data_IF_392184242737
#
_entry.id   IF_392184242737
#
_cell.length_a   1.000
_cell.length_b   1.000
_cell.length_c   1.000
_cell.angle_alpha   90.00
_cell.angle_beta   90.00
_cell.angle_gamma   90.00
#
_symmetry.space_group_name_H-M   'P 1'
#
loop_
_entity.id
_entity.type
_entity.pdbx_description
1 polymer ?
#
# COMPACT_ATOMS: atom_id res chain seq x y z
N UNK A 1 -14.02 -9.28 15.02
CA UNK A 1 -13.46 -10.48 14.53
C UNK A 1 -12.89 -10.43 12.79
N UNK A 2 -11.92 -10.38 12.25
CA UNK A 2 -10.56 -10.68 13.22
C UNK A 2 -9.81 -10.00 11.54
N UNK A 3 -8.99 -9.31 10.98
CA UNK A 3 -7.72 -9.36 10.42
C UNK A 3 -6.86 -10.72 10.59
N UNK A 4 -7.04 -10.79 11.76
CA UNK A 4 -6.25 -12.04 12.32
C UNK A 4 -6.97 -13.40 12.48
N UNK A 5 -8.06 -13.58 11.78
CA UNK A 5 -8.96 -14.54 11.41
C UNK A 5 -8.76 -14.82 10.21
N UNK A 6 -8.28 -13.96 9.03
CA UNK A 6 -8.27 -14.23 7.72
C UNK A 6 -6.39 -14.61 7.68
N UNK A 7 -5.86 -14.36 8.47
CA UNK A 7 -4.27 -14.43 8.24
C UNK A 7 -3.33 -13.31 7.57
N UNK A 8 -3.98 -12.23 6.81
CA UNK A 8 -3.53 -11.60 5.59
C UNK A 8 -2.05 -10.83 6.71
N UNK A 9 -1.06 -10.68 5.81
CA UNK A 9 -0.16 -10.02 6.62
C UNK A 9 -0.11 -8.37 6.84
N UNK A 10 -0.46 -8.00 7.66
CA UNK A 10 -0.32 -6.35 8.31
C UNK A 10 0.66 -5.76 8.73
N UNK A 11 0.47 -4.62 9.32
CA UNK A 11 1.48 -3.98 9.82
C UNK A 11 2.44 -4.61 10.79
N UNK A 12 3.48 -4.72 11.31
CA UNK A 12 4.50 -5.46 11.83
C UNK A 12 4.33 -6.97 11.86
N UNK A 13 4.04 -7.55 10.36
CA UNK A 13 4.32 -8.83 9.81
C UNK A 13 5.46 -8.31 9.47
N UNK A 14 6.02 -9.75 9.24
CA UNK A 14 7.68 -9.70 8.45
C UNK A 14 7.41 -9.33 6.89
N UNK A 15 6.31 -9.62 6.22
CA UNK A 15 6.10 -9.60 5.09
C UNK A 15 5.57 -7.60 4.64
N UNK A 16 5.05 -7.03 5.82
CA UNK A 16 4.77 -5.58 5.29
C UNK A 16 6.09 -5.35 5.96
N UNK A 17 6.69 -5.90 6.37
CA UNK A 17 8.72 -5.27 7.07
C UNK A 17 9.31 -5.11 5.65
N UNK A 18 9.20 -6.50 5.30
CA UNK A 18 9.88 -6.40 4.26
C UNK A 18 10.03 -6.20 2.72
N UNK A 19 9.11 -6.86 2.19
CA UNK A 19 8.38 -6.17 0.43
C UNK A 19 8.86 -5.13 0.27
N UNK A 20 8.38 -4.23 0.95
CA UNK A 20 8.79 -2.62 0.53
C UNK A 20 9.95 -2.42 0.68
N UNK A 21 11.03 -2.66 0.98
CA UNK A 21 12.18 -2.36 1.31
C UNK A 21 13.29 -2.39 0.24
N UNK A 22 13.66 -0.77 -0.53
CA UNK A 22 14.84 -0.63 -1.68
C UNK A 22 15.61 -1.89 -1.77
N UNK A 23 15.97 -2.64 0.04
CA UNK A 23 17.06 -3.55 -0.28
C UNK A 23 16.44 -4.76 -1.15
N UNK A 24 15.04 -4.91 -1.35
CA UNK A 24 14.84 -5.97 -2.26
C UNK A 24 15.19 -6.17 -3.54
N UNK A 25 15.75 -4.94 -4.30
CA UNK A 25 16.46 -4.64 -5.24
C UNK A 25 17.77 -5.57 -5.56
N UNK A 26 18.26 -5.83 -4.39
CA UNK A 26 19.61 -7.11 -4.39
C UNK A 26 19.13 -8.11 -4.83
N UNK A 27 18.22 -8.66 -4.46
CA UNK A 27 17.46 -10.19 -4.39
C UNK A 27 16.63 -10.12 -5.47
N UNK A 28 15.23 -9.60 -5.64
CA UNK A 28 14.73 -9.35 -6.62
C UNK A 28 14.91 -10.19 -8.05
N UNK A 29 16.27 -9.45 -8.63
CA UNK A 29 16.99 -9.98 -9.73
C UNK A 29 17.03 -11.61 -9.51
N UNK A 30 16.94 -12.29 -8.72
CA UNK A 30 17.14 -13.98 -8.44
C UNK A 30 15.87 -14.42 -9.03
N UNK A 31 14.94 -14.34 -8.34
CA UNK A 31 13.29 -14.18 -8.62
C UNK A 31 12.71 -14.12 -9.73
N UNK A 32 13.38 -13.29 -10.55
CA UNK A 32 12.95 -13.00 -11.90
C UNK A 32 14.04 -13.91 -12.62
N UNK A 33 14.68 -13.99 -12.71
CA UNK A 33 16.21 -15.43 -13.90
C UNK A 33 15.01 -16.74 -13.32
N UNK A 34 14.93 -16.87 -11.99
CA UNK A 34 14.39 -18.24 -11.85
C UNK A 34 13.05 -18.26 -12.36
N UNK A 35 11.95 -17.36 -12.17
CA UNK A 35 10.98 -17.26 -12.60
C UNK A 35 11.11 -17.62 -14.23
N UNK A 36 11.82 -16.88 -15.10
CA UNK A 36 12.05 -16.64 -16.52
C UNK A 36 12.61 -18.16 -16.49
N UNK A 37 13.73 -18.51 -15.74
CA UNK A 37 13.96 -20.06 -16.33
C UNK A 37 12.84 -21.19 -16.42
N UNK A 38 11.68 -21.38 -15.49
CA UNK A 38 10.43 -21.89 -15.71
C UNK A 38 10.18 -21.84 -17.06
N UNK A 39 9.66 -23.27 -17.90
CA UNK A 39 9.65 -23.56 -19.08
C UNK A 39 8.06 -22.54 -19.31
N UNK A 40 7.07 -22.48 -18.77
CA UNK A 40 5.85 -21.90 -18.90
C UNK A 40 6.12 -20.46 -18.97
N UNK A 41 6.79 -20.31 -18.40
CA UNK A 41 6.91 -18.47 -17.97
C UNK A 41 8.01 -18.18 -19.23
N UNK A 42 8.90 -18.77 -19.51
CA UNK A 42 9.80 -18.78 -20.58
C UNK A 42 9.04 -18.40 -21.86
N UNK A 43 8.22 -19.59 -21.96
CA UNK A 43 7.33 -19.36 -23.74
C UNK A 43 6.34 -18.02 -23.48
N UNK A 44 5.58 -17.49 -22.25
CA UNK A 44 4.92 -16.19 -22.16
C UNK A 44 5.69 -14.94 -22.39
N UNK A 45 7.44 -15.03 -21.39
CA UNK A 45 8.05 -13.96 -21.97
C UNK A 45 8.22 -13.89 -23.02
N UNK A 46 9.09 -14.92 -24.15
CA UNK A 46 9.52 -14.71 -25.49
C UNK A 46 8.61 -14.24 -26.64
N UNK A 47 7.50 -14.70 -26.39
CA UNK A 47 5.77 -14.06 -27.31
C UNK A 47 5.36 -12.74 -27.08
N UNK A 48 5.19 -12.52 -25.71
CA UNK A 48 4.64 -11.56 -25.32
C UNK A 48 5.27 -10.19 -24.70
N UNK A 49 6.60 -10.35 -24.45
CA UNK A 49 7.33 -9.55 -23.82
C UNK A 49 7.64 -8.64 -24.08
N UNK A 50 7.60 -6.99 -23.77
CA UNK A 50 7.45 -5.75 -23.65
C UNK A 50 8.68 -5.56 -22.98
N UNK A 51 9.85 -6.84 -22.70
CA UNK A 51 11.00 -6.54 -21.44
C UNK A 51 11.86 -5.98 -22.79
N UNK A 52 12.13 -5.77 -24.04
CA UNK A 52 12.84 -5.45 -24.84
C UNK A 52 13.23 -3.71 -25.38
N UNK A 53 11.32 -3.75 -24.75
CA UNK A 53 11.53 -2.32 -25.11
C UNK A 53 11.45 -1.56 -24.10
N UNK A 54 10.65 -1.88 -22.86
CA UNK A 54 10.95 -0.85 -21.19
C UNK A 54 10.93 -1.78 -19.87
N UNK A 55 12.47 -2.47 -20.19
CA UNK A 55 12.67 -3.52 -18.75
C UNK A 55 12.20 -3.08 -17.33
N UNK A 56 12.54 -1.58 -17.10
CA UNK A 56 12.58 -0.62 -16.15
C UNK A 56 11.40 -0.22 -15.85
N UNK A 57 10.09 0.07 -16.45
CA UNK A 57 9.11 -0.09 -16.63
C UNK A 57 7.73 -1.06 -16.39
N UNK A 58 8.46 -2.48 -16.27
CA UNK A 58 7.88 -3.94 -16.45
C UNK A 58 8.40 -4.17 -14.62
N UNK A 59 9.30 -4.37 -14.10
CA UNK A 59 10.29 -4.40 -12.83
C UNK A 59 9.55 -3.27 -11.85
N UNK A 60 9.02 -2.03 -12.56
CA UNK A 60 8.11 -1.34 -11.77
C UNK A 60 6.89 -1.49 -11.47
N UNK A 61 6.38 -1.77 -12.31
CA UNK A 61 4.83 -2.74 -12.62
C UNK A 61 5.11 -3.49 -11.45
N UNK A 62 5.37 -4.44 -12.04
CA UNK A 62 6.03 -5.89 -10.60
C UNK A 62 5.68 -5.15 -9.39
N UNK A 63 6.83 -4.66 -9.00
CA UNK A 63 6.91 -4.11 -7.59
C UNK A 63 5.80 -3.30 -7.45
N UNK A 64 5.08 -2.33 -8.30
CA UNK A 64 4.26 -1.96 -7.39
C UNK A 64 2.88 -2.98 -7.26
N UNK A 65 3.18 -3.69 -8.19
CA UNK A 65 1.28 -4.57 -8.07
C UNK A 65 1.94 -5.47 -6.73
N UNK A 66 2.79 -5.89 -6.37
CA UNK A 66 3.40 -6.67 -5.27
C UNK A 66 3.08 -5.33 -3.58
N UNK A 67 3.39 -4.31 -4.17
CA UNK A 67 3.39 -2.95 -2.94
C UNK A 67 1.41 -3.12 -2.58
N UNK A 68 0.93 -3.02 -4.04
CA UNK A 68 -0.72 -2.95 -3.85
C UNK A 68 -1.02 -4.03 -3.27
N UNK A 69 -0.51 -5.03 -3.31
CA UNK A 69 -1.04 -6.61 -2.71
C UNK A 69 -1.05 -6.64 -1.38
N UNK A 70 -0.40 -6.35 -1.19
CA UNK A 70 0.36 -5.93 0.48
C UNK A 70 -0.01 -4.66 1.27
N UNK A 71 0.11 -3.71 0.81
CA UNK A 71 -0.02 -2.56 1.28
C UNK A 71 -1.56 -1.57 1.75
N UNK A 72 -2.34 -2.41 0.33
CA UNK A 72 -3.73 -1.76 0.08
C UNK A 72 -4.80 -2.12 0.97
N UNK A 73 -5.73 -1.74 1.51
CA UNK A 73 -7.02 -2.50 1.85
C UNK A 73 -7.68 -3.52 0.94
N UNK A 74 -8.28 -4.14 1.57
CA UNK A 74 -8.72 -5.20 1.08
C UNK A 74 -9.37 -5.43 -0.07
N UNK A 75 -10.25 -4.51 -0.36
CA UNK A 75 -10.81 -4.16 -1.96
C UNK A 75 -10.14 -3.25 -3.07
N UNK A 76 -8.76 -2.89 -2.79
CA UNK A 76 -8.03 -2.38 -4.12
C UNK A 76 -7.13 -3.68 -4.13
N UNK A 77 -6.72 -4.42 -3.33
CA UNK A 77 -5.91 -6.00 -3.70
C UNK A 77 -6.82 -6.70 -4.10
N UNK A 78 -8.17 -6.67 -3.96
CA UNK A 78 -8.91 -7.70 -4.95
C UNK A 78 -8.78 -6.86 -5.98
N UNK A 79 -9.18 -5.83 -6.42
CA UNK A 79 -9.42 -4.90 -7.64
C UNK A 79 -7.52 -5.12 -8.59
N UNK A 80 -6.80 -5.13 -8.03
CA UNK A 80 -5.55 -5.61 -8.63
C UNK A 80 -5.11 -7.10 -8.51
N UNK A 81 -5.84 -7.82 -8.53
CA UNK A 81 -6.07 -9.80 -8.21
C UNK A 81 -6.74 -9.44 -9.46
N UNK A 82 -7.47 -8.86 -9.39
CA UNK A 82 -8.88 -8.93 -10.31
C UNK A 82 -8.03 -8.49 -11.65
N UNK A 83 -7.49 -7.52 -11.74
CA UNK A 83 -6.59 -6.88 -12.83
C UNK A 83 -5.74 -7.81 -13.11
N UNK A 84 -4.61 -8.48 -12.50
CA UNK A 84 -3.56 -9.64 -12.77
C UNK A 84 -4.04 -10.72 -13.36
N UNK A 85 -5.35 -11.55 -12.81
CA UNK A 85 -6.03 -12.44 -13.53
C UNK A 85 -6.17 -11.94 -14.99
N UNK A 86 -7.28 -10.86 -14.95
CA UNK A 86 -7.47 -10.42 -16.31
C UNK A 86 -6.73 -10.23 -17.52
N UNK A 87 -5.12 -9.93 -16.77
CA UNK A 87 -4.41 -9.55 -17.57
C UNK A 87 -2.78 -10.66 -17.95
N UNK A 88 -3.10 -11.73 -17.24
CA UNK A 88 -2.27 -13.17 -17.61
C UNK A 88 -4.11 -14.28 -18.29
N UNK A 89 -4.82 -14.03 -18.33
CA UNK A 89 -5.87 -14.71 -19.52
C UNK A 89 -5.44 -14.45 -20.18
N UNK A 90 -4.84 -13.26 -20.53
CA UNK A 90 -4.54 -13.51 -22.22
C UNK A 90 -3.27 -13.92 -22.52
N UNK A 91 -2.58 -14.18 -21.82
CA UNK A 91 -1.25 -15.00 -21.90
C UNK A 91 -1.10 -16.55 -22.17
N UNK A 92 -1.78 -17.07 -23.53
CA UNK A 92 -1.18 -18.35 -23.78
C UNK A 92 -1.49 -18.41 -24.80
N UNK A 93 -0.43 -20.10 -25.19
CA UNK A 93 -0.15 -20.03 -26.72
C UNK A 93 0.67 -21.33 -26.67
N UNK A 94 1.22 -21.43 -27.80
CA UNK A 94 1.93 -22.37 -27.89
C UNK A 94 3.67 -22.58 -28.08
N UNK A 95 4.54 -22.77 -27.22
CA UNK A 95 5.89 -22.46 -27.33
C UNK A 95 6.33 -23.05 -28.62
N UNK A 96 7.84 -22.39 -28.97
CA UNK A 96 8.51 -22.66 -30.30
C UNK A 96 8.84 -24.30 -30.32
N UNK A 97 8.43 -25.24 -29.53
CA UNK A 97 8.86 -26.25 -29.52
C UNK A 97 7.63 -26.91 -29.29
N UNK A 98 6.66 -26.79 -29.52
CA UNK A 98 5.42 -27.22 -30.08
C UNK A 98 4.62 -27.36 -28.36
N UNK A 99 4.54 -27.11 -27.23
CA UNK A 99 4.19 -27.03 -26.24
C UNK A 99 3.10 -25.78 -25.74
N UNK A 100 1.65 -26.43 -25.32
CA UNK A 100 1.10 -25.89 -24.64
C UNK A 100 1.32 -24.84 -23.42
N UNK A 101 1.13 -23.58 -23.42
CA UNK A 101 1.56 -22.60 -22.08
C UNK A 101 0.04 -21.74 -21.92
N UNK A 102 0.12 -21.59 -20.24
CA UNK A 102 -1.17 -20.93 -20.15
C UNK A 102 -0.05 -20.20 -19.17
N UNK A 103 -0.32 -18.88 -18.67
CA UNK A 103 0.17 -17.66 -17.38
C UNK A 103 -1.02 -18.32 -16.74
N UNK A 104 -2.27 -18.68 -16.87
CA UNK A 104 -2.53 -18.92 -15.10
C UNK A 104 -2.59 -20.79 -15.18
N UNK A 105 -1.70 -21.37 -15.70
CA UNK A 105 -1.30 -22.76 -14.74
C UNK A 105 -0.73 -22.20 -13.55
N UNK A 106 -1.76 -23.81 -12.55
CA UNK A 106 -1.25 -23.32 -11.37
C UNK A 106 0.13 -23.65 -11.16
N UNK A 107 0.70 -24.19 -11.29
CA UNK A 107 2.12 -24.76 -11.27
C UNK A 107 3.36 -23.24 -11.29
N UNK A 108 2.95 -22.76 -12.23
CA UNK A 108 3.62 -21.56 -12.93
C UNK A 108 3.74 -20.44 -12.17
N UNK A 109 2.36 -20.23 -11.87
CA UNK A 109 2.05 -18.67 -10.46
C UNK A 109 2.03 -19.10 -9.19
N UNK A 110 2.44 -20.65 -8.90
CA UNK A 110 2.77 -20.78 -7.38
C UNK A 110 4.64 -20.53 -7.89
N UNK A 111 4.96 -20.91 -8.79
CA UNK A 111 6.80 -20.90 -9.10
C UNK A 111 6.86 -19.22 -8.49
N UNK A 112 6.27 -18.86 -9.79
CA UNK A 112 6.47 -16.99 -9.52
C UNK A 112 6.38 -16.57 -8.35
N UNK A 113 4.92 -17.08 -7.38
CA UNK A 113 5.03 -16.04 -6.03
C UNK A 113 5.75 -16.83 -5.36
N UNK A 114 6.02 -18.40 -5.37
CA UNK A 114 7.26 -18.63 -4.10
C UNK A 114 8.75 -17.86 -4.14
N UNK A 115 8.77 -17.32 -5.91
CA UNK A 115 10.47 -17.20 -5.95
C UNK A 115 9.90 -15.51 -4.93
N UNK A 116 9.64 -14.94 -5.08
CA UNK A 116 9.21 -13.79 -4.17
C UNK A 116 9.48 -13.87 -2.52
N UNK A 117 8.80 -15.10 -2.46
CA UNK A 117 9.51 -15.42 -0.70
C UNK A 117 10.70 -15.45 -1.07
N UNK A 118 11.53 -17.04 -1.76
CA UNK A 118 12.82 -17.48 -1.73
C UNK A 118 14.05 -15.72 -1.39
N UNK A 119 13.10 -14.61 -2.66
CA UNK A 119 14.13 -13.77 -2.33
C UNK A 119 14.23 -12.21 -1.50
N UNK A 120 13.06 -12.59 -0.61
CA UNK A 120 13.02 -11.86 0.37
C UNK A 120 13.98 -13.21 1.86
N UNK A 121 13.99 -13.82 1.77
CA UNK A 121 14.63 -14.83 2.88
C UNK A 121 16.34 -14.68 2.08
N UNK A 122 16.70 -15.04 1.17
CA UNK A 122 17.92 -14.39 0.34
C UNK A 122 18.47 -13.05 0.73
N UNK A 123 17.43 -12.31 0.81
CA UNK A 123 17.78 -10.97 0.73
C UNK A 123 18.08 -10.79 2.69
N UNK A 124 17.68 -11.43 3.64
CA UNK A 124 17.60 -11.41 4.94
C UNK A 124 19.09 -12.17 5.08
N UNK A 125 19.66 -12.93 4.69
CA UNK A 125 20.39 -14.08 4.60
C UNK A 125 21.47 -13.26 4.30
N UNK A 126 21.59 -12.39 3.29
CA UNK A 126 23.17 -11.82 2.36
C UNK A 126 23.09 -10.17 3.19
N UNK A 127 21.98 -9.60 3.85
CA UNK A 127 21.99 -8.99 4.64
C UNK A 127 22.38 -8.74 5.98
N UNK A 128 22.52 -9.97 6.70
CA UNK A 128 23.40 -10.06 7.81
C UNK A 128 22.10 -10.51 8.50
N UNK A 129 21.37 -10.64 8.48
CA UNK A 129 19.78 -10.98 9.55
C UNK A 129 19.27 -12.15 9.00
N UNK A 130 20.02 -13.34 9.02
CA UNK A 130 19.46 -14.70 8.85
C UNK A 130 18.41 -14.69 9.18
N UNK A 131 17.42 -14.67 8.65
CA UNK A 131 16.08 -15.58 9.33
C UNK A 131 16.23 -16.65 10.37
N UNK A 132 15.45 -17.24 11.34
CA UNK A 132 15.38 -18.47 11.85
C UNK A 132 14.27 -19.33 11.49
N UNK A 133 14.02 -20.75 11.38
CA UNK A 133 13.09 -21.40 11.05
C UNK A 133 11.85 -20.88 11.27
N UNK A 134 11.17 -20.34 12.63
CA UNK A 134 10.37 -19.91 12.98
C UNK A 134 9.60 -18.57 12.29
N UNK A 135 11.08 -17.57 12.38
CA UNK A 135 10.28 -16.55 11.56
C UNK A 135 10.21 -16.42 9.81
N UNK A 136 10.85 -17.75 9.15
CA UNK A 136 10.70 -17.74 7.83
C UNK A 136 9.48 -18.82 7.80
N UNK A 137 9.04 -19.46 8.25
CA UNK A 137 7.81 -20.46 8.86
C UNK A 137 6.46 -19.22 9.15
N UNK A 138 6.44 -18.22 9.89
CA UNK A 138 5.74 -16.99 10.10
C UNK A 138 5.80 -16.20 8.43
N UNK A 139 6.87 -16.54 7.99
CA UNK A 139 6.90 -15.57 6.90
C UNK A 139 5.94 -16.30 5.83
N UNK A 140 6.81 -17.28 5.61
CA UNK A 140 5.60 -18.24 4.60
C UNK A 140 4.28 -18.59 4.89
N UNK A 141 3.94 -18.45 5.93
CA UNK A 141 2.20 -18.89 6.26
C UNK A 141 1.76 -17.28 5.85
N UNK A 142 2.22 -16.14 5.93
CA UNK A 142 1.86 -14.93 5.50
C UNK A 142 1.81 -15.17 4.06
N UNK A 143 2.48 -15.50 3.72
CA UNK A 143 2.94 -15.27 2.05
C UNK A 143 1.85 -16.45 1.24
N UNK A 144 1.61 -17.60 1.98
CA UNK A 144 0.63 -18.38 1.08
C UNK A 144 -0.86 -18.11 1.05
N UNK A 145 -1.39 -17.06 1.97
CA UNK A 145 -2.35 -15.99 2.41
C UNK A 145 -2.65 -14.76 1.07
N UNK A 146 -1.43 -14.37 0.86
CA UNK A 146 -1.04 -13.34 0.04
C UNK A 146 -1.24 -14.33 -1.64
N UNK A 147 -0.77 -15.23 -1.70
CA UNK A 147 -1.06 -16.17 -3.02
C UNK A 147 -2.32 -16.52 -3.34
N UNK A 148 -3.06 -17.04 -2.28
CA UNK A 148 -4.63 -17.29 -2.46
C UNK A 148 -5.68 -16.22 -2.79
N UNK A 149 -5.24 -14.94 -2.48
CA UNK A 149 -5.29 -13.58 -2.60
C UNK A 149 -5.26 -13.37 -4.13
N UNK A 150 -4.41 -13.52 -4.79
CA UNK A 150 -3.87 -13.27 -6.24
C UNK A 150 -4.46 -14.16 -6.62
N UNK A 151 -5.23 -15.36 -6.47
CA UNK A 151 -6.20 -16.32 -6.99
C UNK A 151 -5.55 -17.15 -7.29
N UNK A 152 -4.01 -18.19 -6.74
CA UNK A 152 -2.95 -18.70 -6.96
C UNK A 152 -3.90 -20.38 -6.42
N UNK A 153 -4.40 -21.42 -6.70
CA UNK A 153 -4.37 -22.34 -5.51
C UNK A 153 -3.84 -22.80 -4.77
N UNK A 154 -4.45 -22.96 -3.37
CA UNK A 154 -3.68 -23.47 -2.51
C UNK A 154 -3.36 -24.84 -2.60
N UNK A 155 -3.84 -25.79 -3.33
CA UNK A 155 -3.02 -26.86 -3.68
C UNK A 155 -2.01 -27.00 -4.26
N UNK A 156 -1.79 -25.77 -5.68
CA UNK A 156 -0.61 -25.76 -6.16
C UNK A 156 0.66 -25.12 -5.49
N UNK A 157 0.25 -24.62 -4.27
CA UNK A 157 1.63 -23.89 -2.83
C UNK A 157 1.69 -25.07 -2.29
N UNK A 158 3.10 -25.35 -1.75
CA UNK A 158 3.74 -26.42 -0.51
C UNK A 158 3.02 -25.97 0.73
N UNK A 159 2.15 -26.90 1.36
CA UNK A 159 1.61 -26.37 2.45
C UNK A 159 2.44 -25.90 3.88
N UNK A 160 3.83 -26.23 3.55
CA UNK A 160 4.35 -25.81 4.57
C UNK A 160 6.03 -25.47 4.42
N UNK A 161 6.91 -24.65 5.09
CA UNK A 161 7.98 -23.91 4.50
C UNK A 161 9.14 -25.58 4.10
N UNK A 162 9.02 -26.58 4.95
CA UNK A 162 9.87 -27.89 4.70
C UNK A 162 9.63 -27.83 2.64
N UNK A 163 8.30 -28.49 3.15
CA UNK A 163 7.46 -28.83 1.46
C UNK A 163 8.01 -27.68 0.45
N UNK A 164 8.15 -26.07 0.85
CA UNK A 164 8.14 -25.31 0.28
C UNK A 164 10.29 -25.50 0.00
N UNK A 165 10.84 -26.01 0.92
CA UNK A 165 12.68 -26.25 0.39
C UNK A 165 12.92 -27.44 -0.47
N UNK A 166 11.76 -28.20 -0.23
CA UNK A 166 11.95 -29.41 -1.38
C UNK A 166 11.30 -28.96 -2.62
N UNK A 167 9.94 -28.62 -3.21
CA UNK A 167 9.46 -28.13 -3.79
C UNK A 167 10.33 -27.06 -5.04
N UNK A 168 11.26 -26.26 -4.42
CA UNK A 168 12.26 -25.43 -4.30
C UNK A 168 13.56 -26.21 -4.81
N UNK A 169 14.06 -27.39 -4.29
CA UNK A 169 15.24 -27.55 -4.58
C UNK A 169 15.18 -28.42 -5.70
N UNK A 170 14.11 -29.21 -5.82
CA UNK A 170 13.40 -30.02 -7.66
C UNK A 170 13.10 -29.10 -8.31
N UNK A 171 12.41 -28.19 -8.30
CA UNK A 171 12.31 -27.36 -9.57
C UNK A 171 13.09 -26.56 -10.40
N UNK A 172 14.31 -26.24 -9.21
CA UNK A 172 15.42 -25.59 -9.78
C UNK A 172 16.18 -26.49 -10.51
N UNK A 173 16.56 -27.74 -9.72
CA UNK A 173 17.56 -29.13 -10.24
C UNK A 173 16.89 -29.73 -11.58
N UNK A 174 15.19 -29.87 -11.60
CA UNK A 174 14.80 -30.51 -12.94
C UNK A 174 13.78 -29.71 -13.41
N UNK A 175 13.34 -28.57 -13.12
CA UNK A 175 12.45 -27.90 -14.33
C UNK A 175 13.11 -27.07 -15.13
N UNK A 176 13.66 -25.93 -14.31
CA UNK A 176 14.31 -25.08 -14.41
C UNK A 176 15.46 -25.36 -16.00
N UNK A 177 15.38 -24.43 -16.94
CA UNK A 177 16.21 -24.42 -18.34
C UNK A 177 16.96 -23.38 -18.48
N UNK A 178 17.82 -23.55 -18.77
CA UNK A 178 18.45 -22.17 -19.70
C UNK A 178 18.01 -21.83 -21.03
N UNK A 179 16.62 -20.49 -20.31
CA UNK A 179 15.92 -20.01 -21.68
C UNK A 179 16.93 -18.58 -21.93
N UNK A 180 16.65 -18.50 -23.58
CA UNK A 180 16.99 -16.80 -24.02
C UNK A 180 16.37 -15.70 -23.10
N UNK A 181 15.34 -15.98 -22.79
CA UNK A 181 14.88 -14.57 -21.66
C UNK A 181 15.51 -14.42 -20.47
N UNK A 182 16.69 -15.60 -20.13
CA UNK A 182 17.62 -15.35 -18.67
C UNK A 182 19.11 -14.74 -19.70
N UNK A 183 19.27 -15.23 -20.51
CA UNK A 183 20.16 -14.08 -21.63
C UNK A 183 19.92 -12.60 -21.50
N UNK A 184 18.56 -12.73 -22.03
CA UNK A 184 18.18 -11.49 -22.50
C UNK A 184 18.13 -10.75 -21.11
N UNK A 185 18.09 -10.75 -19.99
CA UNK A 185 17.58 -10.00 -18.90
C UNK A 185 19.02 -9.71 -18.14
N UNK A 186 20.10 -10.73 -18.26
CA UNK A 186 21.39 -10.67 -17.88
C UNK A 186 22.30 -9.54 -18.58
N UNK A 187 21.86 -9.48 -19.89
CA UNK A 187 22.54 -8.32 -20.45
C UNK A 187 21.63 -6.76 -20.87
N UNK A 188 20.01 -7.11 -20.16
CA UNK A 188 19.67 -5.90 -20.31
C UNK A 188 19.98 -5.09 -19.35
N UNK A 189 20.87 -5.36 -18.03
CA UNK A 189 21.87 -4.90 -17.21
C UNK A 189 23.02 -3.68 -18.08
N UNK A 190 23.34 -4.14 -19.28
CA UNK A 190 24.59 -3.32 -20.01
C UNK A 190 24.19 -2.17 -20.74
N UNK A 191 22.80 -2.27 -21.27
CA UNK A 191 22.40 -1.58 -22.25
C UNK A 191 21.61 -0.45 -21.68
N UNK A 192 21.22 -0.09 -20.65
CA UNK A 192 20.23 1.27 -20.43
C UNK A 192 20.64 2.47 -20.88
N UNK A 193 19.90 3.19 -20.97
CA UNK A 193 19.64 4.55 -21.76
C UNK A 193 19.58 5.32 -20.52
N UNK A 194 20.32 6.16 -20.25
CA UNK A 194 19.98 7.49 -19.08
C UNK A 194 18.61 7.94 -18.91
N UNK A 195 18.54 7.97 -17.83
CA UNK A 195 17.08 8.57 -17.31
C UNK A 195 17.14 10.12 -17.84
N UNK A 196 15.97 10.56 -18.79
CA UNK A 196 16.17 11.78 -19.15
C UNK A 196 16.54 13.14 -17.80
N UNK A 197 17.07 13.01 -16.76
CA UNK A 197 17.23 13.83 -15.77
C UNK A 197 18.92 13.90 -15.71
N UNK A 198 19.59 12.57 -16.52
CA UNK A 198 21.19 12.73 -16.49
C UNK A 198 21.41 12.80 -18.33
N UNK A 199 20.90 12.94 -19.17
CA UNK A 199 20.83 13.38 -20.45
C UNK A 199 22.30 13.94 -20.97
N UNK A 200 22.55 14.78 -19.72
CA UNK A 200 23.45 15.54 -20.23
C UNK A 200 24.99 15.19 -19.82
N UNK A 201 25.20 13.74 -19.27
CA UNK A 201 25.97 12.41 -19.51
C UNK A 201 26.47 12.22 -20.49
N UNK A 202 27.88 12.42 -21.22
CA UNK A 202 28.69 11.83 -22.41
C UNK A 202 27.64 10.20 -22.33
N UNK A 203 27.44 9.69 -23.83
CA UNK A 203 27.22 8.64 -23.98
C UNK A 203 28.36 7.51 -23.76
N UNK A 204 29.59 7.96 -23.90
CA UNK A 204 30.57 6.73 -23.78
C UNK A 204 30.97 6.82 -21.91
N UNK A 205 30.61 7.45 -21.53
CA UNK A 205 30.85 7.90 -19.67
C UNK A 205 29.44 7.38 -19.26
N UNK A 206 27.75 7.05 -19.57
CA UNK A 206 26.91 6.49 -18.91
C UNK A 206 27.09 5.00 -19.30
N UNK A 207 27.36 4.61 -21.21
CA UNK A 207 28.07 3.48 -20.89
C UNK A 207 29.07 2.67 -20.05
N UNK A 208 30.73 3.45 -19.73
CA UNK A 208 31.01 2.71 -18.88
C UNK A 208 30.52 2.51 -17.70
N UNK A 209 29.98 3.78 -17.02
CA UNK A 209 28.96 3.53 -16.05
C UNK A 209 27.53 2.04 -15.95
N UNK A 210 27.36 2.13 -16.74
CA UNK A 210 26.16 1.04 -16.80
C UNK A 210 27.02 -0.22 -17.26
N UNK A 211 28.13 0.01 -17.60
CA UNK A 211 28.90 -1.68 -17.67
C UNK A 211 29.57 -2.05 -16.40
N UNK A 212 29.88 -0.79 -15.30
CA UNK A 212 30.25 -1.30 -13.94
C UNK A 212 29.43 -1.95 -13.31
N UNK A 213 28.00 -0.89 -13.31
CA UNK A 213 27.27 -1.28 -12.33
C UNK A 213 26.68 -1.92 -12.57
N UNK A 214 26.15 -3.03 -14.08
CA UNK A 214 26.31 -4.00 -14.64
C UNK A 214 26.60 -5.35 -14.34
N UNK A 215 28.02 -4.96 -14.54
CA UNK A 215 28.68 -5.93 -13.62
C UNK A 215 28.91 -6.29 -12.22
N UNK A 216 28.31 -5.21 -11.77
CA UNK A 216 27.99 -5.48 -10.38
C UNK A 216 27.07 -5.88 -9.94
N UNK A 217 25.85 -6.01 -10.75
CA UNK A 217 24.19 -6.38 -10.51
C UNK A 217 24.33 -7.74 -11.00
N UNK A 218 25.39 -7.83 -11.94
CA UNK A 218 25.44 -9.49 -12.49
C UNK A 218 25.90 -10.56 -11.33
N UNK A 219 27.04 -9.92 -10.82
CA UNK A 219 27.50 -10.46 -10.12
C UNK A 219 27.28 -10.57 -8.22
N UNK A 220 25.93 -9.78 -8.22
CA UNK A 220 25.04 -9.90 -6.85
C UNK A 220 24.24 -10.75 -7.35
N UNK A 221 23.49 -11.03 -9.13
CA UNK A 221 22.24 -11.91 -9.10
C UNK A 221 23.07 -13.15 -8.91
N UNK A 222 24.54 -13.50 -9.82
CA UNK A 222 25.02 -14.85 -9.65
C UNK A 222 25.09 -15.18 -8.44
N UNK A 223 26.02 -14.39 -7.48
CA UNK A 223 26.05 -14.62 -6.37
C UNK A 223 25.04 -15.81 -5.36
N UNK A 224 23.71 -14.49 -5.69
CA UNK A 224 22.35 -14.84 -4.98
C UNK A 224 21.75 -16.05 -5.43
N UNK A 225 22.19 -16.79 -7.05
CA UNK A 225 21.10 -17.70 -7.61
C UNK A 225 21.93 -18.82 -6.67
N UNK A 226 20.76 -20.12 -6.81
CA UNK A 226 21.22 -21.66 -6.53
C UNK A 226 22.39 -21.98 -6.98
N UNK A 227 23.39 -23.09 -6.04
CA UNK A 227 24.79 -23.26 -7.05
C UNK A 227 24.10 -24.64 -8.30
N UNK A 228 22.50 -24.92 -7.59
CA UNK A 228 22.63 -25.98 -8.78
C UNK A 228 22.09 -25.13 -10.16
N UNK A 229 21.21 -24.77 -9.73
CA UNK A 229 21.39 -23.50 -11.30
C UNK A 229 22.11 -23.03 -11.50
N UNK A 230 23.39 -22.39 -11.14
CA UNK A 230 24.33 -21.72 -11.05
C UNK A 230 25.50 -22.59 -12.43
N UNK A 231 25.09 -23.66 -11.94
CA UNK A 231 26.10 -25.19 -12.48
C UNK A 231 25.28 -25.27 -13.59
N UNK A 232 24.40 -25.28 -14.48
CA UNK A 232 23.59 -25.83 -15.44
C UNK A 232 23.60 -24.47 -16.42
N UNK A 233 23.84 -23.05 -15.90
CA UNK A 233 24.55 -22.11 -16.94
C UNK A 233 25.94 -22.33 -17.24
N UNK A 234 26.45 -23.00 -16.70
CA UNK A 234 28.00 -23.48 -16.93
C UNK A 234 28.87 -22.40 -16.86
N UNK A 235 30.03 -21.57 -17.74
CA UNK A 235 30.77 -21.01 -17.85
C UNK A 235 30.00 -19.95 -17.32
N UNK A 236 29.08 -19.22 -17.84
CA UNK A 236 27.76 -18.25 -17.18
C UNK A 236 27.45 -17.96 -15.58
N UNK A 237 27.47 -18.94 -15.17
CA UNK A 237 27.32 -19.07 -14.03
C UNK A 237 28.42 -19.37 -13.04
N UNK A 238 29.92 -18.83 -13.66
CA UNK A 238 31.00 -18.48 -12.87
C UNK A 238 31.30 -18.07 -12.31
N UNK A 239 31.34 -18.00 -10.65
CA UNK A 239 31.62 -16.30 -10.04
C UNK A 239 33.18 -15.88 -9.75
N UNK A 240 33.55 -15.15 -9.71
CA UNK A 240 35.25 -14.48 -9.56
C UNK A 240 35.21 -14.82 -8.20
N UNK A 241 36.89 -15.19 -7.99
CA UNK A 241 36.98 -15.64 -6.66
C UNK A 241 36.82 -14.56 -5.72
N UNK A 242 36.19 -14.86 -4.57
CA UNK A 242 35.72 -14.08 -3.39
C UNK A 242 34.45 -12.76 -3.75
N UNK A 243 33.72 -13.16 -4.53
CA UNK A 243 32.80 -12.29 -5.29
C UNK A 243 31.71 -12.72 -3.81
N UNK A 244 31.05 -14.16 -3.45
CA UNK A 244 30.06 -14.49 -2.50
C UNK A 244 30.53 -13.23 -1.56
N UNK A 245 31.63 -13.12 -1.08
CA UNK A 245 31.97 -12.52 0.21
C UNK A 245 32.08 -10.89 0.13
N UNK A 246 32.35 -10.46 -1.09
CA UNK A 246 32.25 -9.32 -1.43
C UNK A 246 30.80 -9.02 -2.10
N UNK A 247 29.70 -9.49 -2.42
CA UNK A 247 28.22 -9.66 -2.41
C UNK A 247 28.02 -9.34 -0.94
N UNK A 248 28.09 -10.32 0.20
CA UNK A 248 27.65 -10.07 1.44
C UNK A 248 28.01 -9.45 2.35
N UNK A 249 28.99 -8.68 1.86
CA UNK A 249 29.15 -7.29 2.28
C UNK A 249 28.77 -6.22 1.73
N UNK A 250 28.54 -6.18 0.63
CA UNK A 250 27.57 -5.22 -0.24
C UNK A 250 26.29 -5.30 0.68
N UNK A 251 25.42 -6.16 0.63
CA UNK A 251 23.96 -6.42 1.06
C UNK A 251 24.52 -6.17 2.52
N UNK A 252 25.22 -6.60 3.07
CA UNK A 252 25.35 -5.88 4.68
C UNK A 252 25.29 -4.88 4.84
N UNK A 253 26.28 -4.05 4.12
CA UNK A 253 26.39 -2.18 3.73
C UNK A 253 25.17 -1.97 3.42
N UNK A 254 24.63 -2.32 2.70
CA UNK A 254 23.03 -2.04 1.74
C UNK A 254 21.74 -2.11 3.26
N UNK A 255 22.14 -2.87 3.99
CA UNK A 255 21.01 -3.33 5.12
C UNK A 255 21.20 -2.45 5.99
N UNK A 256 22.55 -2.07 6.47
CA UNK A 256 23.07 -0.61 7.41
C UNK A 256 22.49 0.34 7.26
N UNK A 257 23.14 0.94 6.04
CA UNK A 257 21.85 1.81 4.99
C UNK A 257 20.49 2.55 5.41
N UNK A 258 19.97 1.20 4.99
CA UNK A 258 18.90 0.52 5.05
C UNK A 258 18.06 1.24 6.87
N UNK A 259 18.58 0.70 7.45
CA UNK A 259 18.18 0.73 9.07
C UNK A 259 18.50 2.13 9.64
N UNK A 260 19.44 3.12 9.02
CA UNK A 260 19.18 3.97 9.48
C UNK A 260 19.05 5.50 8.42
N UNK A 261 18.38 5.31 7.12
CA UNK A 261 17.71 6.22 6.82
C UNK A 261 16.04 6.34 7.01
N UNK A 262 15.93 7.55 6.86
CA UNK A 262 14.22 7.79 7.63
C UNK A 262 13.17 6.59 6.43
N UNK A 263 12.47 6.48 6.58
CA UNK A 263 11.12 5.36 6.20
C UNK A 263 11.11 5.53 4.52
N UNK A 264 10.64 7.25 4.37
CA UNK A 264 10.84 7.40 2.23
C UNK A 264 11.74 7.19 1.66
N UNK A 265 12.92 6.77 2.25
CA UNK A 265 14.13 6.64 1.38
C UNK A 265 14.97 5.02 1.73
N UNK A 266 14.31 4.49 3.02
CA UNK A 266 14.25 3.07 3.10
C UNK A 266 13.14 2.16 2.49
N UNK A 267 12.25 2.59 1.90
CA UNK A 267 10.80 2.15 1.15
C UNK A 267 10.51 2.56 0.26
N UNK A 268 10.18 1.51 -0.41
CA UNK A 268 9.41 2.32 -1.58
C UNK A 268 8.01 3.07 -1.76
N UNK A 269 7.67 4.24 -2.86
CA UNK A 269 6.99 4.92 -2.34
C UNK A 269 5.71 4.70 -1.34
N UNK A 270 5.11 3.40 -1.85
CA UNK A 270 3.68 3.32 -1.44
C UNK A 270 3.88 2.71 -0.45
N UNK A 271 5.27 1.73 -0.19
CA UNK A 271 4.73 1.08 1.31
C UNK A 271 5.67 2.03 2.59
N UNK A 272 6.29 3.20 1.99
CA UNK A 272 6.89 3.89 2.62
C UNK A 272 5.56 5.04 3.44
N UNK A 273 4.48 5.31 2.58
CA UNK A 273 3.18 6.46 2.95
C UNK A 273 2.64 5.16 4.16
N UNK A 274 2.81 4.35 4.07
CA UNK A 274 1.47 3.12 4.66
C UNK A 274 2.43 2.97 6.33
N UNK A 275 3.68 2.65 6.03
CA UNK A 275 4.72 2.85 7.14
C UNK A 275 4.92 3.74 7.81
N UNK A 276 5.43 4.91 7.44
CA UNK A 276 5.36 6.47 7.45
C UNK A 276 3.95 6.86 9.04
N UNK A 277 2.75 6.35 8.19
CA UNK A 277 1.47 6.45 9.02
C UNK A 277 1.33 5.60 10.12
N UNK A 278 1.48 4.66 10.07
CA UNK A 278 1.67 3.65 11.20
C UNK A 278 2.90 4.82 12.34
N UNK A 279 4.17 4.80 12.05
CA UNK A 279 5.42 4.75 12.97
C UNK A 279 4.17 6.37 13.41
N UNK A 280 3.52 7.25 12.88
CA UNK A 280 3.40 8.46 13.16
C UNK A 280 1.94 7.96 13.92
N UNK A 281 1.12 7.35 13.61
CA UNK A 281 0.24 6.67 14.82
C UNK A 281 0.90 5.94 16.38
N UNK A 282 1.44 5.43 16.16
CA UNK A 282 2.12 4.83 17.10
C UNK A 282 3.26 6.27 17.89
N UNK A 283 3.75 6.66 17.73
CA UNK A 283 4.52 7.89 18.14
C UNK A 283 3.69 8.93 18.62
N UNK A 284 2.13 9.14 18.48
CA UNK A 284 1.19 10.41 18.60
C UNK A 284 0.39 9.05 19.97
N UNK A 285 0.75 8.14 19.76
CA UNK A 285 -0.11 7.30 20.92
C UNK A 285 0.71 7.28 21.97
N UNK A 286 2.25 7.28 21.89
CA UNK A 286 3.05 7.31 22.76
C UNK A 286 3.16 8.77 23.27
N UNK A 287 2.84 9.90 22.64
CA UNK A 287 3.11 11.55 22.83
C UNK A 287 1.98 11.49 23.68
N UNK A 288 0.90 11.05 23.64
CA UNK A 288 -0.64 11.10 24.13
C UNK A 288 -0.72 10.38 26.07
N UNK A 289 0.51 9.80 26.07
CA UNK A 289 0.58 9.42 27.54
C UNK A 289 -0.24 8.12 27.57
N UNK A 290 -1.01 7.64 27.06
CA UNK A 290 -2.13 6.52 27.45
C UNK A 290 -0.82 5.39 27.40
N UNK A 291 0.11 5.20 28.01
CA UNK A 291 0.51 4.06 28.91
C UNK A 291 0.25 4.29 30.25
N UNK A 292 -0.92 4.14 30.71
CA UNK A 292 -1.57 3.79 31.71
C UNK A 292 -2.05 4.68 32.75
N UNK A 293 -3.31 5.03 33.22
CA UNK A 293 -3.88 6.13 34.24
C UNK A 293 -5.31 5.72 33.76
N UNK A 294 -6.13 5.64 34.27
CA UNK A 294 -7.66 5.43 35.00
C UNK A 294 -8.04 6.69 34.29
N UNK A 295 -9.27 5.98 33.36
CA UNK A 295 -10.29 7.01 32.95
C UNK A 295 -11.36 7.92 34.30
N UNK A 296 -11.34 8.90 34.35
CA UNK A 296 -12.73 9.66 33.92
C UNK A 296 -12.62 10.97 34.01
N UNK A 297 -14.24 11.75 33.45
CA UNK A 297 -14.57 12.53 32.69
C UNK A 297 -14.01 12.85 31.04
N UNK A 298 -15.52 12.30 30.27
CA UNK A 298 -16.16 13.70 29.79
C UNK A 298 -17.69 12.79 29.36
N UNK A 299 -18.50 13.28 29.78
CA UNK A 299 -20.12 12.66 29.32
C UNK A 299 -20.67 13.23 28.05
N UNK A 300 -19.86 14.52 27.31
CA UNK A 300 -20.58 14.88 25.97
C UNK A 300 -19.99 14.24 24.79
N UNK A 301 -18.98 13.74 25.14
CA UNK A 301 -18.42 13.09 23.23
C UNK A 301 -19.27 12.07 23.12
N UNK A 302 -19.63 11.47 24.33
CA UNK A 302 -20.71 10.20 23.63
C UNK A 302 -22.18 10.32 23.53
N UNK A 303 -22.83 11.60 23.76
CA UNK A 303 -23.72 11.73 23.13
C UNK A 303 -23.76 12.35 21.31
N UNK A 304 -22.14 13.17 21.14
CA UNK A 304 -22.25 13.70 19.83
C UNK A 304 -22.02 12.72 19.07
N UNK A 305 -21.37 11.35 19.57
CA UNK A 305 -20.91 10.11 18.82
C UNK A 305 -21.91 9.48 18.53
N UNK A 306 -22.88 9.30 19.22
CA UNK A 306 -24.40 8.35 18.87
C UNK A 306 -24.85 9.40 17.82
N UNK A 307 -25.02 10.56 17.91
CA UNK A 307 -26.15 11.14 16.96
C UNK A 307 -25.30 11.99 15.84
N UNK A 308 -23.93 11.86 15.84
CA UNK A 308 -23.05 12.61 14.73
C UNK A 308 -22.37 11.58 13.92
N UNK A 309 -21.88 10.66 14.25
CA UNK A 309 -20.87 9.64 13.74
C UNK A 309 -20.93 8.75 14.03
N UNK A 310 -21.88 7.83 14.62
CA UNK A 310 -22.66 6.50 13.87
C UNK A 310 -24.00 6.94 13.74
N UNK A 311 -23.87 6.39 11.87
CA UNK A 311 -24.66 7.22 11.38
C UNK A 311 -26.05 6.08 11.20
N UNK A 312 -25.45 4.54 11.11
CA UNK A 312 -26.43 3.35 11.08
C UNK A 312 -26.60 2.94 12.23
N UNK A 313 -26.49 3.41 13.46
CA UNK A 313 -27.25 3.76 14.63
C UNK A 313 -26.61 2.35 15.52
N UNK A 314 -25.77 1.55 15.19
CA UNK A 314 -25.35 0.09 15.64
C UNK A 314 -24.16 0.25 16.80
N UNK A 315 -24.23 1.81 17.49
CA UNK A 315 -23.38 2.33 18.68
C UNK A 315 -21.60 2.01 18.38
N UNK A 316 -21.48 1.70 17.16
CA UNK A 316 -20.02 1.52 16.61
C UNK A 316 -19.57 2.86 15.78
N UNK A 317 -18.55 3.63 15.38
CA UNK A 317 -18.02 4.00 14.34
C UNK A 317 -17.50 3.05 13.00
N UNK A 318 -18.14 3.34 12.06
CA UNK A 318 -17.32 2.43 10.68
C UNK A 318 -17.22 3.32 9.41
N UNK A 319 -16.33 2.86 8.53
CA UNK A 319 -16.24 3.33 7.28
C UNK A 319 -17.91 3.64 6.85
N UNK A 320 -18.72 2.92 6.62
CA UNK A 320 -19.99 2.90 6.34
C UNK A 320 -20.56 4.23 6.89
N UNK A 321 -20.74 4.61 8.01
CA UNK A 321 -21.51 5.57 8.58
C UNK A 321 -20.78 6.86 8.09
N UNK A 322 -19.04 6.83 7.87
CA UNK A 322 -18.77 8.33 7.38
C UNK A 322 -18.62 8.42 5.61
N UNK A 323 -18.85 7.37 5.08
CA UNK A 323 -19.16 7.20 3.56
C UNK A 323 -20.54 7.84 3.41
N UNK A 324 -21.46 6.98 4.37
CA UNK A 324 -22.92 7.95 4.71
C UNK A 324 -22.94 9.72 4.73
N UNK A 325 -21.89 9.98 5.54
CA UNK A 325 -21.87 11.15 5.94
C UNK A 325 -21.92 12.11 4.57
N UNK A 326 -19.99 10.89 3.93
CA UNK A 326 -19.84 11.82 2.68
C UNK A 326 -20.93 11.93 1.48
N UNK A 327 -21.46 10.91 1.49
CA UNK A 327 -23.02 10.65 0.98
C UNK A 327 -23.75 11.86 0.94
N UNK A 328 -24.31 11.99 2.09
CA UNK A 328 -24.99 13.24 2.12
C UNK A 328 -24.91 14.53 2.14
N UNK A 329 -23.23 14.66 2.11
CA UNK A 329 -22.48 16.27 1.69
C UNK A 329 -22.48 15.85 0.09
N UNK A 330 -22.31 15.06 -0.63
CA UNK A 330 -22.32 14.68 -2.34
C UNK A 330 -23.89 15.03 -2.64
N UNK A 331 -25.00 14.33 -1.88
CA UNK A 331 -26.15 14.87 -2.55
C UNK A 331 -26.75 16.22 -1.90
N UNK A 332 -26.46 16.77 -0.72
CA UNK A 332 -26.94 17.86 -0.57
C UNK A 332 -26.34 18.98 -1.15
N UNK A 333 -25.05 18.70 -1.77
CA UNK A 333 -23.91 19.92 -2.67
C UNK A 333 -24.00 19.71 -3.84
N UNK A 334 -25.18 18.32 -4.27
CA UNK A 334 -25.06 18.07 -6.01
C UNK A 334 -23.73 18.27 -6.74
N UNK A 335 -22.77 17.50 -5.92
CA UNK A 335 -21.48 17.54 -6.34
C UNK A 335 -21.19 16.57 -7.60
N UNK A 336 -20.17 17.31 -8.71
CA UNK A 336 -19.84 16.48 -9.86
C UNK A 336 -19.18 15.35 -9.29
N UNK A 337 -18.40 14.50 -10.28
CA UNK A 337 -17.94 13.29 -10.22
C UNK A 337 -16.31 13.21 -9.35
N UNK A 338 -15.58 14.46 -10.04
CA UNK A 338 -14.46 14.62 -9.27
C UNK A 338 -14.56 15.36 -7.99
N UNK A 339 -15.81 16.54 -7.75
CA UNK A 339 -15.58 16.97 -6.41
C UNK A 339 -16.14 15.46 -5.09
N UNK A 340 -16.95 15.04 -5.63
CA UNK A 340 -17.37 13.44 -5.31
C UNK A 340 -16.38 12.46 -4.87
N UNK A 341 -15.69 12.40 -5.94
CA UNK A 341 -14.20 11.40 -5.48
C UNK A 341 -13.32 12.14 -4.34
N UNK A 342 -13.03 13.44 -4.51
CA UNK A 342 -11.83 14.10 -3.89
C UNK A 342 -12.81 14.24 -2.34
N UNK A 343 -14.14 14.47 -2.01
CA UNK A 343 -14.32 14.28 -0.82
C UNK A 343 -14.71 12.94 -0.41
N UNK A 344 -14.78 11.98 -0.79
CA UNK A 344 -14.80 10.82 -0.25
C UNK A 344 -13.13 10.46 0.46
N UNK A 345 -12.31 10.85 -1.18
CA UNK A 345 -11.09 10.42 -0.62
C UNK A 345 -10.47 10.94 0.72
N UNK A 346 -11.04 12.20 1.12
CA UNK A 346 -10.81 13.25 1.91
C UNK A 346 -11.59 12.44 3.44
N UNK A 347 -12.36 12.11 3.15
CA UNK A 347 -13.70 11.18 4.36
C UNK A 347 -12.78 9.70 4.55
N UNK A 348 -12.05 9.09 3.60
CA UNK A 348 -11.52 7.99 3.58
C UNK A 348 -9.72 8.15 4.78
N UNK A 349 -9.22 9.22 4.18
CA UNK A 349 -7.80 9.67 4.71
C UNK A 349 -8.33 10.07 6.42
N UNK A 350 -9.53 10.99 7.06
CA UNK A 350 -9.76 10.77 8.03
C UNK A 350 -10.53 9.82 8.76
N UNK A 351 -11.28 8.42 8.04
CA UNK A 351 -11.06 7.51 8.87
C UNK A 351 -10.16 6.61 9.05
N UNK A 352 -9.16 6.87 8.40
CA UNK A 352 -7.56 5.81 8.58
C UNK A 352 -7.24 6.29 9.50
N UNK A 353 -6.84 7.99 10.12
CA UNK A 353 -6.80 8.55 11.16
C UNK A 353 -6.57 8.45 12.45
N UNK A 354 -8.37 8.16 12.38
CA UNK A 354 -9.36 8.11 13.25
C UNK A 354 -9.11 6.52 13.83
N UNK A 355 -9.06 5.87 12.88
CA UNK A 355 -8.76 3.97 12.95
C UNK A 355 -7.15 3.85 14.00
N UNK A 356 -6.22 4.44 13.55
CA UNK A 356 -5.08 4.78 13.56
C UNK A 356 -4.53 5.22 14.77
N UNK A 357 -5.47 6.39 15.74
CA UNK A 357 -5.46 6.88 16.85
C UNK A 357 -6.02 6.22 18.01
N UNK A 358 -7.49 5.51 17.73
CA UNK A 358 -8.61 5.47 18.29
C UNK A 358 -8.95 3.68 18.61
N UNK A 359 -8.81 3.72 17.76
CA UNK A 359 -9.28 1.64 17.50
C UNK A 359 -8.57 1.23 18.63
N UNK A 360 -8.62 0.84 19.83
CA UNK A 360 -7.18 0.02 20.49
C UNK A 360 -7.48 -1.37 20.72
N UNK A 361 -8.81 -1.34 20.54
CA UNK A 361 -9.10 -3.44 20.49
C UNK A 361 -9.17 -3.79 19.18
N UNK A 362 -8.59 -3.35 17.85
CA UNK A 362 -8.44 -3.53 16.49
C UNK A 362 -9.46 -4.55 16.03
N UNK A 363 -10.84 -3.77 16.66
CA UNK A 363 -12.39 -4.64 15.70
C UNK A 363 -12.20 -3.94 14.16
N UNK A 364 -12.03 -2.99 14.22
CA UNK A 364 -11.91 -2.09 12.49
C UNK A 364 -13.41 -1.35 12.70
N UNK A 365 -13.94 -1.05 13.53
CA UNK A 365 -14.63 -0.31 14.00
C UNK A 365 -14.44 0.85 15.30
N UNK A 366 -14.72 1.66 15.86
CA UNK A 366 -14.58 2.60 16.83
C UNK A 366 -15.93 2.51 18.12
N UNK A 367 -15.92 2.04 19.39
CA UNK A 367 -16.33 1.90 20.26
C UNK A 367 -16.68 3.81 20.82
N UNK A 368 -17.74 4.01 21.67
CA UNK A 368 -17.72 5.25 22.27
C UNK A 368 -16.56 5.43 23.32
N UNK A 369 -16.08 4.30 23.80
CA UNK A 369 -15.09 4.78 24.64
C UNK A 369 -13.73 5.10 24.24
N UNK A 370 -13.42 4.12 23.07
CA UNK A 370 -12.35 3.98 22.02
C UNK A 370 -12.17 5.58 21.56
N UNK A 371 -13.24 6.15 20.84
CA UNK A 371 -13.66 7.33 20.06
C UNK A 371 -13.28 8.41 21.25
N UNK A 372 -13.87 8.09 22.55
CA UNK A 372 -13.68 9.13 23.81
C UNK A 372 -12.15 9.26 24.04
N UNK A 373 -11.87 8.41 24.24
CA UNK A 373 -10.06 8.81 24.30
C UNK A 373 -9.29 9.23 23.91
N UNK A 374 -9.61 9.37 22.26
CA UNK A 374 -8.57 9.99 21.14
C UNK A 374 -9.70 11.43 20.76
N UNK A 375 -10.41 11.37 21.25
CA UNK A 375 -11.69 12.41 20.44
C UNK A 375 -11.06 14.12 20.67
N UNK A 376 -9.81 14.49 21.63
CA UNK A 376 -9.52 15.49 21.87
C UNK A 376 -8.70 15.77 20.80
N UNK A 377 -7.78 14.74 20.26
CA UNK A 377 -6.89 14.83 19.39
C UNK A 377 -7.20 14.12 18.02
N UNK A 378 -8.55 14.04 17.76
CA UNK A 378 -8.84 13.54 16.61
C UNK A 378 -8.93 14.49 15.19
N UNK A 379 -8.71 15.23 15.60
CA UNK A 379 -8.46 16.53 14.68
C UNK A 379 -7.06 16.69 13.67
N UNK A 380 -6.21 15.66 13.41
CA UNK A 380 -5.26 15.82 12.93
C UNK A 380 -5.51 16.29 11.20
N UNK A 381 -4.27 16.07 10.63
CA UNK A 381 -4.76 16.83 8.83
C UNK A 381 -5.19 16.29 8.09
N UNK A 382 -5.90 15.01 8.12
CA UNK A 382 -6.47 14.24 7.52
C UNK A 382 -8.21 14.56 7.84
N UNK A 383 -8.34 14.98 8.82
CA UNK A 383 -9.80 15.85 9.36
C UNK A 383 -9.75 17.27 8.36
N UNK A 384 -8.26 18.12 8.35
CA UNK A 384 -8.13 19.52 7.75
C UNK A 384 -8.29 19.37 6.18
N UNK A 385 -7.89 18.13 5.88
CA UNK A 385 -8.21 17.98 4.13
C UNK A 385 -9.64 17.53 4.39
N UNK A 386 -10.43 16.82 5.06
CA UNK A 386 -12.23 16.87 5.23
C UNK A 386 -13.46 18.39 4.95
N UNK A 387 -12.38 19.30 6.16
CA UNK A 387 -12.75 20.60 6.08
C UNK A 387 -12.57 21.35 4.73
N UNK A 388 -11.12 21.18 4.84
CA UNK A 388 -10.94 21.93 3.08
C UNK A 388 -11.75 21.12 1.42
N UNK A 389 -12.33 19.81 1.79
CA UNK A 389 -13.23 19.36 0.39
C UNK A 389 -14.61 19.39 0.30
N UNK A 390 -14.82 20.03 2.18
CA UNK A 390 -16.38 20.23 2.00
C UNK A 390 -16.56 21.67 1.70
N UNK A 391 -15.50 22.12 2.05
CA UNK A 391 -15.54 24.12 1.89
C UNK A 391 -15.01 24.20 0.42
N UNK A 392 -14.25 23.59 -0.33
CA UNK A 392 -14.25 24.17 -1.59
C UNK A 392 -15.47 23.27 -2.38
N UNK A 393 -16.27 22.79 -2.25
CA UNK A 393 -17.35 22.01 -2.63
C UNK A 393 -18.48 22.94 -1.75
N UNK A 394 -18.41 23.52 -1.13
CA UNK A 394 -19.14 24.85 -0.90
C UNK A 394 -19.15 26.04 -1.76
N UNK A 395 -17.83 26.42 -1.60
CA UNK A 395 -17.08 27.70 -2.18
C UNK A 395 -17.39 27.24 -3.96
N UNK A 396 -18.72 27.64 -4.36
CA UNK A 396 -18.55 27.12 -6.13
C UNK A 396 -18.06 27.88 -6.53
N UNK A 397 -18.04 29.42 -6.43
CA UNK A 397 -17.35 30.48 -7.28
C UNK A 397 -16.03 30.62 -6.97
N UNK A 398 -15.30 30.24 -5.97
CA UNK A 398 -14.14 29.85 -5.81
C UNK A 398 -13.40 31.64 -5.29
N UNK A 399 -14.21 31.92 -4.21
CA UNK A 399 -14.12 33.25 -3.76
C UNK A 399 -13.51 33.28 -2.03
N UNK A 400 -13.29 31.90 -1.69
CA UNK A 400 -12.80 31.78 -0.34
C UNK A 400 -13.77 31.97 1.09
N UNK A 401 -15.32 32.83 0.36
CA UNK A 401 -16.53 32.81 1.19
C UNK A 401 -17.40 32.07 0.77
N UNK A 402 -18.08 32.01 1.99
CA UNK A 402 -19.25 31.22 2.15
C UNK A 402 -20.65 32.07 1.97
N UNK A 403 -20.97 32.67 0.68
CA UNK A 403 -22.28 33.47 0.27
C UNK A 403 -23.49 33.30 0.32
N UNK A 404 -24.47 34.16 0.54
CA UNK A 404 -26.20 33.64 0.91
C UNK A 404 -26.75 32.93 -0.59
N UNK A 405 -26.02 32.92 -1.83
CA UNK A 405 -26.17 31.63 -2.95
C UNK A 405 -25.80 30.36 -2.66
N UNK A 406 -24.28 30.37 -1.92
CA UNK A 406 -23.75 28.93 -1.52
C UNK A 406 -24.36 27.88 -1.10
N UNK A 407 -25.13 28.86 0.06
CA UNK A 407 -25.84 27.58 1.12
C UNK A 407 -27.25 27.41 0.67
N UNK A 408 -27.84 28.16 -0.09
CA UNK A 408 -29.44 27.98 -0.89
C UNK A 408 -29.80 26.71 -1.29
N UNK A 409 -28.46 26.37 -2.13
CA UNK A 409 -28.39 24.77 -2.36
C UNK A 409 -28.24 23.85 -1.33
N UNK A 410 -27.81 24.33 -0.33
CA UNK A 410 -27.21 22.96 0.75
C UNK A 410 -28.63 22.71 1.59
N UNK A 411 -29.65 23.39 2.07
CA UNK A 411 -30.39 23.33 2.62
C UNK A 411 -31.59 23.35 1.64
N UNK A 412 -32.18 23.10 0.92
CA UNK A 412 -33.40 23.28 -0.02
C UNK A 412 -34.11 21.73 -0.27
N UNK A 413 -34.24 21.37 1.06
CA UNK A 413 -34.86 20.07 2.39
C UNK A 413 -36.30 21.03 2.75
N UNK A 414 -36.32 22.33 2.80
CA UNK A 414 -37.64 22.96 3.13
C UNK A 414 -37.77 23.48 4.26
N UNK A 415 -36.30 24.30 4.94
CA UNK A 415 -36.20 25.14 5.98
C UNK A 415 -36.48 26.54 5.62
N UNK A 416 -37.23 26.93 7.29
CA UNK A 416 -37.94 28.10 6.84
C UNK A 416 -36.94 29.23 7.28
N UNK A 417 -36.74 30.74 6.57
CA UNK A 417 -36.14 32.26 6.81
C UNK A 417 -35.55 31.95 8.56
N UNK A 418 -35.87 31.59 9.42
CA UNK A 418 -35.76 32.21 10.57
C UNK A 418 -34.46 30.46 10.89
N UNK A 419 -34.23 29.64 10.47
CA UNK A 419 -33.47 28.46 10.50
C UNK A 419 -31.84 28.76 9.93
N UNK A 420 -32.40 29.85 8.89
CA UNK A 420 -30.78 30.27 7.83
C UNK A 420 -30.32 31.32 8.28
N UNK A 421 -31.53 32.34 9.42
CA UNK A 421 -30.42 33.27 10.29
C UNK A 421 -30.27 33.14 11.66
N UNK A 422 -30.55 31.97 12.38
CA UNK A 422 -29.53 31.05 13.11
C UNK A 422 -27.87 30.81 12.75
N UNK A 423 -28.24 29.78 11.68
CA UNK A 423 -27.03 29.22 11.04
C UNK A 423 -25.81 29.90 10.88
N UNK A 424 -26.17 31.08 10.16
CA UNK A 424 -25.51 32.15 10.32
C UNK A 424 -25.07 32.72 11.17
N UNK A 425 -25.78 33.20 12.50
CA UNK A 425 -25.17 33.47 14.00
C UNK A 425 -24.87 32.63 14.56
N UNK A 426 -24.44 31.47 14.18
CA UNK A 426 -24.08 30.03 14.77
C UNK A 426 -23.00 30.16 14.44
N UNK A 427 -22.21 30.38 13.32
CA UNK A 427 -20.97 30.40 12.45
C UNK A 427 -20.01 31.02 11.99
N UNK A 428 -20.72 32.82 11.97
CA UNK A 428 -19.99 33.65 11.71
C UNK A 428 -19.69 33.87 13.45
N UNK A 429 -18.18 33.78 13.44
CA UNK A 429 -17.47 34.25 14.61
C UNK A 429 -16.99 35.12 15.08
N UNK A 430 -16.42 35.99 13.75
CA UNK A 430 -15.80 37.48 13.66
C UNK A 430 -17.43 38.47 13.28
N UNK A 431 -18.54 38.61 13.64
CA UNK A 431 -19.65 39.43 13.45
C UNK A 431 -19.64 39.96 11.86
N UNK A 432 -19.13 39.56 10.90
CA UNK A 432 -18.98 40.49 9.69
C UNK A 432 -20.10 39.94 9.03
N UNK A 433 -21.11 39.18 9.31
CA UNK A 433 -22.43 38.95 8.72
C UNK A 433 -22.47 37.63 7.43
N UNK A 434 -20.95 37.27 7.21
CA UNK A 434 -20.92 36.18 6.37
C UNK A 434 -20.22 35.02 7.06
N UNK A 435 -19.83 33.80 6.56
CA UNK A 435 -19.17 32.57 7.08
C UNK A 435 -18.01 32.77 6.31
N UNK A 436 -16.87 32.71 6.74
CA UNK A 436 -15.51 31.99 6.02
C UNK A 436 -15.25 30.27 6.22
N UNK A 437 -14.30 30.17 5.41
CA UNK A 437 -14.32 28.60 5.25
C UNK A 437 -13.12 27.97 6.69
N UNK A 438 -13.01 29.04 7.05
CA UNK A 438 -11.92 28.68 8.24
C UNK A 438 -13.32 28.71 9.09
N UNK A 439 -14.13 29.17 9.68
CA UNK A 439 -15.24 30.02 10.68
C UNK A 439 -16.20 28.47 10.24
N UNK A 440 -16.42 27.95 9.20
CA UNK A 440 -17.22 26.57 8.61
C UNK A 440 -16.64 26.03 9.26
N UNK A 441 -14.96 25.44 9.25
CA UNK A 441 -14.29 24.50 9.47
C UNK A 441 -14.12 24.21 11.17
N UNK A 442 -14.00 26.12 12.07
CA UNK A 442 -13.83 25.79 13.17
C UNK A 442 -15.14 25.29 13.97
N UNK A 443 -16.35 25.66 13.06
CA UNK A 443 -17.96 24.74 14.04
C UNK A 443 -18.17 23.45 13.51
N UNK A 444 -17.44 23.03 12.44
CA UNK A 444 -17.48 21.58 12.18
C UNK A 444 -16.56 20.81 13.01
N UNK A 445 -15.63 21.61 13.43
CA UNK A 445 -14.19 20.49 14.53
C UNK A 445 -15.10 20.64 15.39
N UNK A 446 -15.29 22.19 16.34
CA UNK A 446 -16.35 22.30 17.19
C UNK A 446 -17.71 21.31 17.75
N UNK A 447 -18.57 21.00 16.97
CA UNK A 447 -19.22 20.06 17.10
C UNK A 447 -19.32 18.24 16.99
N UNK A 448 -17.91 18.19 16.18
CA UNK A 448 -17.78 16.73 16.44
C UNK A 448 -16.90 16.57 17.33
N UNK A 449 -16.25 17.79 18.04
CA UNK A 449 -15.46 17.03 19.90
C UNK A 449 -16.65 17.48 20.24
N UNK A 450 -17.95 17.27 20.03
CA UNK A 450 -19.31 17.80 21.55
C UNK A 450 -18.50 18.99 22.35
N UNK A 451 -18.14 19.95 21.59
CA UNK A 451 -17.81 21.26 22.23
C UNK A 451 -18.84 22.35 22.39
N UNK A 452 -19.84 21.99 21.08
CA UNK A 452 -20.79 23.07 20.86
C UNK A 452 -22.04 22.12 19.81
N UNK A 453 -23.38 22.67 20.60
CA UNK A 453 -24.37 22.38 20.03
C UNK A 453 -24.93 23.05 18.85
N UNK A 454 -24.87 22.15 17.52
CA UNK A 454 -25.76 23.07 16.67
C UNK A 454 -26.97 22.42 15.94
N UNK A 455 -28.37 22.28 16.25
CA UNK A 455 -28.97 22.30 15.27
C UNK A 455 -28.84 21.94 13.85
N UNK A 456 -28.21 22.96 13.07
CA UNK A 456 -28.06 22.92 11.74
C UNK A 456 -27.15 22.46 11.18
N UNK A 457 -25.78 22.02 11.96
CA UNK A 457 -24.90 21.17 11.63
C UNK A 457 -25.70 19.87 11.54
N UNK A 458 -26.21 19.62 12.63
CA UNK A 458 -26.23 17.75 12.82
C UNK A 458 -27.91 18.00 11.52
N UNK A 459 -28.33 19.02 11.49
CA UNK A 459 -29.57 18.93 9.84
C UNK A 459 -28.65 18.86 8.87
N UNK A 460 -27.52 19.42 8.45
CA UNK A 460 -26.47 19.07 7.68
C UNK A 460 -25.97 17.91 7.04
N UNK A 461 -25.75 17.17 8.07
CA UNK A 461 -25.00 16.15 8.35
C UNK A 461 -25.84 14.85 8.49
N UNK A 462 -27.13 14.62 8.68
CA UNK A 462 -28.13 13.75 7.96
C UNK A 462 -28.87 12.89 9.31
N UNK A 463 -28.77 13.46 10.61
CA UNK A 463 -29.87 12.74 11.05
C UNK A 463 -31.35 13.88 11.32
N UNK A 464 -32.74 13.71 11.12
CA UNK A 464 -33.82 14.32 11.28
C UNK A 464 -33.90 14.07 12.55
#
# INVERSE_FOLDING_TARGET
MSDAEDGFPGPGSSTWELLGQWRLLTTIGRAIVLETAHPVVSAGVTEFSTYRRHPWRRVEQTLLSLQRLVYQDPLDREREAARLHRLHSHINGVASDGRPYDALDPDAQAWVHLTVFDAMVVMCEFGGDPMDDERQAELYAQWLVVGEQLGVPGSAMPSTLDAFRTYFDETVREKLVLSEGVGQFLEAFDKLPPPAQLSFVPDTVWEALCSLLGAGARTVLLATLPPAYREKMGERGTLPFGAEAAVSLACRTASVVASVLPTKWAYMPLAATFITAKREAEHSLRRAGLGGGTADAAPDVAEAFARVLDQTGDGVLSWPDLAATARVFSSNLDLGEVEEEALYAAFHAWWLELRAAADTNHDGVLDVDEYRAFALTACGPAFDAVTAAIAAAVDRDGDGRIDHADYASLLDGGTTAIRRLQWLHEMDADGDGMVSVDEFAGALRSSILGRTRSETLEHVMGRA
#
